data_IF_220343978075
#
_entry.id   IF_220343978075
#
_cell.length_a   1.000
_cell.length_b   1.000
_cell.length_c   1.000
_cell.angle_alpha   90.00
_cell.angle_beta   90.00
_cell.angle_gamma   90.00
#
_symmetry.space_group_name_H-M   'P 1'
#
loop_
_entity.id
_entity.type
_entity.pdbx_description
1 polymer ?
#
# COMPACT_ATOMS: atom_id res chain seq x y z
N UNK A 1 12.99 1.80 -18.37
CA UNK A 1 12.85 2.64 -17.62
C UNK A 1 11.04 2.32 -17.78
N UNK A 2 10.24 2.68 -16.76
CA UNK A 2 8.87 2.58 -16.66
C UNK A 2 8.01 3.86 -16.70
N UNK A 3 7.63 3.90 -17.75
CA UNK A 3 6.44 4.83 -18.27
C UNK A 3 5.77 5.28 -16.09
N UNK A 4 5.21 6.54 -16.03
CA UNK A 4 4.75 7.23 -15.17
C UNK A 4 3.47 6.53 -15.51
N UNK A 5 2.91 5.63 -14.52
CA UNK A 5 1.21 5.21 -14.62
C UNK A 5 0.28 6.55 -13.70
N UNK A 6 -0.85 6.62 -14.18
CA UNK A 6 -1.72 7.39 -13.26
C UNK A 6 -2.58 6.32 -12.67
N UNK A 7 -3.15 6.65 -11.61
CA UNK A 7 -3.90 5.82 -11.03
C UNK A 7 -5.91 6.83 -10.76
N UNK A 8 -6.67 6.51 -11.35
CA UNK A 8 -7.80 6.73 -11.54
C UNK A 8 -9.03 6.95 -10.21
N UNK A 9 -9.81 7.90 -10.37
CA UNK A 9 -11.02 7.66 -9.10
C UNK A 9 -11.30 6.01 -9.58
N UNK A 10 -11.71 5.53 -11.30
CA UNK A 10 -12.05 4.37 -11.00
C UNK A 10 -11.28 3.15 -10.05
N UNK A 11 -10.06 3.25 -10.61
CA UNK A 11 -8.93 2.42 -9.60
C UNK A 11 -9.92 2.13 -8.50
N UNK A 12 -10.08 3.66 -7.49
CA UNK A 12 -10.68 3.51 -5.88
C UNK A 12 -11.92 2.02 -6.04
N UNK A 13 -12.81 3.16 -6.99
CA UNK A 13 -13.95 2.36 -7.39
C UNK A 13 -13.62 0.93 -7.33
N UNK A 14 -13.30 0.31 -8.50
CA UNK A 14 -12.77 -0.97 -8.07
C UNK A 14 -12.40 -1.90 -7.42
N UNK A 15 -11.26 -1.03 -6.36
CA UNK A 15 -10.79 -1.74 -5.12
C UNK A 15 -11.74 -1.20 -3.95
N UNK A 16 -12.91 -0.48 -4.11
CA UNK A 16 -13.90 -0.69 -3.15
C UNK A 16 -14.93 -2.05 -3.37
N UNK A 17 -14.97 -2.04 -4.21
CA UNK A 17 -15.98 -3.00 -4.94
C UNK A 17 -15.57 -4.52 -4.48
N UNK A 18 -14.15 -4.56 -4.73
CA UNK A 18 -12.92 -5.66 -4.76
C UNK A 18 -13.17 -5.84 -2.92
N UNK A 19 -12.75 -4.91 -2.15
CA UNK A 19 -12.16 -5.13 -0.83
C UNK A 19 -12.86 -4.78 0.10
N UNK A 20 -14.15 -4.33 -0.38
CA UNK A 20 -15.30 -3.51 0.91
C UNK A 20 -14.82 -2.12 1.69
N UNK A 21 -13.66 -2.04 1.04
CA UNK A 21 -12.75 -0.54 1.45
C UNK A 21 -14.05 0.94 1.25
N UNK A 22 -14.68 1.03 1.57
CA UNK A 22 -15.99 1.78 1.34
C UNK A 22 -15.55 3.60 2.04
N UNK A 23 -14.04 3.77 2.01
CA UNK A 23 -14.16 4.92 2.86
C UNK A 23 -14.05 6.15 2.24
N UNK A 24 -14.55 7.31 2.56
CA UNK A 24 -15.31 8.21 1.71
C UNK A 24 -14.35 9.15 1.23
N UNK A 25 -12.94 9.03 2.06
CA UNK A 25 -12.14 10.22 1.33
C UNK A 25 -11.65 10.09 0.33
N UNK A 26 -11.98 8.40 -0.08
CA UNK A 26 -11.50 7.91 -1.69
C UNK A 26 -12.40 8.51 -2.82
N UNK A 27 -13.75 9.12 -2.29
CA UNK A 27 -14.83 9.39 -3.55
C UNK A 27 -15.10 10.46 -2.85
N UNK A 28 -15.36 11.06 -2.29
CA UNK A 28 -15.72 12.45 -1.85
C UNK A 28 -14.85 13.48 -1.39
N UNK A 29 -14.63 14.38 -2.30
CA UNK A 29 -13.92 15.79 -1.73
C UNK A 29 -13.93 16.30 -0.92
N UNK A 30 -15.24 16.79 -0.11
CA UNK A 30 -15.45 17.20 0.64
C UNK A 30 -15.69 16.70 2.22
N UNK A 31 -15.59 15.11 2.36
CA UNK A 31 -14.49 14.48 2.80
C UNK A 31 -12.94 14.47 3.25
N UNK A 32 -12.40 14.45 2.14
CA UNK A 32 -11.02 14.22 2.10
C UNK A 32 -10.77 15.64 2.19
N UNK A 33 -11.12 16.88 2.14
CA UNK A 33 -10.96 18.64 2.70
C UNK A 33 -11.13 18.01 4.11
N UNK A 34 -12.18 17.60 4.76
CA UNK A 34 -12.45 17.73 5.99
C UNK A 34 -11.54 16.88 6.58
N UNK A 35 -10.85 15.75 6.02
CA UNK A 35 -9.70 15.00 6.48
C UNK A 35 -8.05 15.95 6.40
N UNK A 36 -8.39 17.20 5.93
CA UNK A 36 -6.65 17.90 5.57
C UNK A 36 -6.46 17.65 4.30
N UNK A 37 -6.80 16.29 3.57
CA UNK A 37 -6.62 16.50 1.83
C UNK A 37 -7.19 17.20 0.73
N UNK A 38 -6.44 17.97 -0.25
CA UNK A 38 -6.52 19.15 -1.22
C UNK A 38 -7.54 17.91 -2.28
N UNK A 39 -7.20 16.66 -2.04
CA UNK A 39 -7.96 15.66 -3.01
C UNK A 39 -8.13 14.59 -2.98
N UNK A 40 -8.70 13.79 -4.00
CA UNK A 40 -9.03 12.38 -3.69
C UNK A 40 -8.04 11.93 -3.63
N UNK A 41 -7.81 10.60 -3.12
CA UNK A 41 -6.27 9.84 -3.11
C UNK A 41 -6.91 7.88 -3.59
N UNK A 42 -5.93 6.91 -4.11
CA UNK A 42 -6.69 5.64 -3.91
C UNK A 42 -6.27 5.51 -2.80
N UNK A 43 -6.87 4.29 -3.14
CA UNK A 43 -6.36 3.35 -1.50
C UNK A 43 -5.13 2.78 -1.56
N UNK A 44 -4.50 3.00 -0.26
CA UNK A 44 -3.28 2.27 -0.46
C UNK A 44 -2.48 0.95 -0.84
N UNK A 45 -3.93 0.10 -0.36
CA UNK A 45 -3.85 -1.33 -0.49
C UNK A 45 -3.74 -1.61 -2.35
N UNK A 46 -4.76 -0.53 -3.12
CA UNK A 46 -4.72 -0.82 -4.77
C UNK A 46 -3.34 -0.46 -5.21
N UNK A 47 -2.70 0.76 -4.65
CA UNK A 47 -1.39 1.03 -5.52
C UNK A 47 -0.60 -0.16 -5.22
N UNK A 48 -0.19 -1.12 -3.66
CA UNK A 48 0.51 -1.96 -3.31
C UNK A 48 0.63 -3.42 -4.63
N UNK A 49 -0.96 -3.33 -5.15
CA UNK A 49 -0.77 -4.06 -6.58
C UNK A 49 0.31 -4.34 -7.47
N UNK A 50 0.13 -3.24 -7.96
CA UNK A 50 1.49 -2.94 -9.00
C UNK A 50 2.82 -2.95 -8.07
N UNK A 51 3.37 -2.97 -6.84
CA UNK A 51 4.21 -3.77 -6.26
C UNK A 51 4.46 -4.73 -6.20
N UNK A 52 3.02 -5.64 -6.18
CA UNK A 52 2.83 -6.94 -5.57
C UNK A 52 3.32 -6.97 -7.12
N UNK A 53 2.61 -7.13 -8.23
CA UNK A 53 2.77 -7.72 -9.49
C UNK A 53 4.62 -7.38 -10.44
N UNK A 54 4.84 -6.28 -9.89
CA UNK A 54 6.26 -5.77 -10.34
C UNK A 54 7.47 -6.89 -9.60
N UNK A 55 7.15 -7.27 -8.08
CA UNK A 55 8.04 -7.97 -7.59
C UNK A 55 7.47 -9.93 -7.81
N UNK A 56 6.32 -9.70 -8.10
CA UNK A 56 5.96 -11.60 -8.40
C UNK A 56 6.94 -11.52 -9.59
N UNK A 57 7.23 -10.69 -10.40
CA UNK A 57 8.03 -11.23 -11.53
C UNK A 57 9.39 -11.43 -11.69
N UNK A 58 10.03 -10.80 -10.22
CA UNK A 58 11.47 -10.65 -10.15
C UNK A 58 11.61 -11.82 -9.09
N UNK A 59 10.85 -11.95 -8.12
CA UNK A 59 10.79 -13.13 -6.82
C UNK A 59 10.07 -14.26 -6.76
N UNK A 60 9.41 -14.40 -7.68
CA UNK A 60 8.37 -15.64 -7.86
C UNK A 60 9.11 -17.31 -7.75
N UNK A 61 8.49 -17.79 -6.50
CA UNK A 61 9.77 -18.97 -6.65
C UNK A 61 8.25 -19.96 -6.03
N UNK A 62 7.61 -20.93 -6.74
CA UNK A 62 6.20 -21.68 -6.51
C UNK A 62 6.70 -22.35 -4.71
N UNK A 63 8.01 -22.84 -4.91
CA UNK A 63 8.18 -23.58 -3.28
C UNK A 63 8.35 -22.50 -2.70
N UNK A 64 8.40 -21.27 -2.77
CA UNK A 64 8.45 -20.20 -1.17
C UNK A 64 7.69 -19.35 -1.61
N UNK A 65 7.39 -18.71 -0.16
CA UNK A 65 6.74 -17.63 0.63
C UNK A 65 7.42 -16.52 0.13
N UNK A 66 6.68 -15.05 0.20
CA UNK A 66 7.02 -13.49 -0.26
C UNK A 66 6.65 -12.74 1.31
N UNK A 67 7.82 -12.65 2.13
CA UNK A 67 6.91 -11.39 2.94
C UNK A 67 6.83 -9.98 2.61
N UNK A 68 6.04 -9.17 2.37
CA UNK A 68 5.53 -7.74 2.34
C UNK A 68 5.52 -7.33 3.19
N UNK A 69 6.67 -6.77 3.36
CA UNK A 69 6.76 -5.24 4.45
C UNK A 69 6.40 -3.68 3.86
N UNK A 70 5.28 -3.02 4.21
CA UNK A 70 4.73 -1.99 3.11
C UNK A 70 5.05 -0.47 4.31
N UNK A 71 5.02 0.73 4.16
CA UNK A 71 4.87 1.93 4.76
C UNK A 71 4.40 3.23 3.81
N UNK A 72 3.30 3.18 4.17
CA UNK A 72 2.61 4.37 3.64
C UNK A 72 3.30 5.36 4.18
N UNK A 73 3.26 6.54 3.58
CA UNK A 73 4.65 7.81 3.67
C UNK A 73 3.60 9.20 3.25
N UNK A 74 2.96 8.92 2.31
CA UNK A 74 1.67 9.80 1.73
C UNK A 74 1.08 9.71 1.02
N UNK A 75 -0.60 9.80 1.03
CA UNK A 75 -1.05 9.75 -0.03
C UNK A 75 -0.73 9.74 -1.29
N UNK A 76 -0.98 8.66 -2.31
CA UNK A 76 -1.56 8.65 -3.37
C UNK A 76 -2.19 9.39 -4.61
N UNK A 77 -2.51 10.28 -4.94
CA UNK A 77 -3.64 11.33 -5.53
C UNK A 77 -4.15 10.80 -6.58
N UNK A 78 -5.45 10.78 -6.93
CA UNK A 78 -6.20 10.33 -8.57
C UNK A 78 -5.56 10.94 -9.15
N UNK A 79 -5.37 10.70 -10.69
CA UNK A 79 -4.82 11.50 -11.85
C UNK A 79 -4.09 11.90 -11.18
N UNK A 80 -3.21 11.59 -10.35
CA UNK A 80 -1.31 12.27 -10.96
C UNK A 80 -0.09 10.84 -11.26
N UNK A 81 0.38 11.14 -11.64
CA UNK A 81 1.59 10.30 -12.39
C UNK A 81 2.33 10.15 -11.29
N UNK A 82 2.87 8.50 -10.88
CA UNK A 82 3.89 8.15 -9.88
C UNK A 82 4.65 7.15 -10.74
N UNK A 83 5.67 6.84 -10.22
CA UNK A 83 6.41 6.09 -10.57
C UNK A 83 7.18 5.32 -9.95
N UNK A 84 7.13 3.90 -10.04
CA UNK A 84 7.30 2.41 -9.33
C UNK A 84 8.90 2.54 -9.46
N UNK A 85 9.65 2.42 -8.39
CA UNK A 85 11.19 2.01 -8.43
C UNK A 85 11.59 0.87 -7.59
N UNK A 86 12.35 -0.32 -8.34
CA UNK A 86 12.26 -1.19 -7.94
C UNK A 86 13.84 -1.70 -7.56
N UNK A 87 14.72 -1.54 -6.77
CA UNK A 87 16.21 -1.55 -6.14
C UNK A 87 16.00 -3.52 -5.75
N UNK A 88 17.45 -4.04 -6.29
CA UNK A 88 17.96 -5.12 -5.25
C UNK A 88 18.43 -4.61 -4.32
N UNK A 89 18.42 -5.54 -3.27
CA UNK A 89 19.57 -5.25 -1.86
C UNK A 89 20.73 -5.28 -2.53
N UNK A 90 21.81 -4.86 -2.04
CA UNK A 90 22.97 -4.91 -2.52
C UNK A 90 23.40 -6.30 -1.41
N UNK A 91 22.77 -6.36 0.21
CA UNK A 91 22.90 -7.01 1.38
C UNK A 91 22.45 -8.89 0.89
N UNK A 92 21.39 -8.80 -0.12
CA UNK A 92 20.82 -9.93 -0.40
C UNK A 92 20.02 -9.93 -1.95
N UNK A 93 20.46 -11.17 -2.58
CA UNK A 93 19.73 -11.34 -3.19
C UNK A 93 18.27 -12.08 -3.70
N UNK A 94 17.59 -12.16 -2.07
CA UNK A 94 16.32 -12.50 -2.13
C UNK A 94 15.51 -11.14 -1.43
N UNK A 95 15.87 -10.16 -1.39
CA UNK A 95 15.59 -8.84 -1.09
C UNK A 95 15.06 -8.19 -1.84
N UNK A 96 14.07 -7.47 -2.41
CA UNK A 96 13.62 -6.02 -2.88
C UNK A 96 13.24 -5.28 -2.25
N UNK A 97 13.58 -4.10 -2.92
CA UNK A 97 13.08 -2.53 -2.49
C UNK A 97 12.57 -1.77 -3.61
N UNK A 98 10.99 -1.08 -3.23
CA UNK A 98 10.12 -1.05 -3.92
C UNK A 98 9.43 0.26 -3.53
N UNK A 99 9.53 1.41 -4.23
CA UNK A 99 9.12 2.96 -3.61
C UNK A 99 8.33 3.14 -4.60
N UNK A 100 6.70 3.96 -4.32
CA UNK A 100 6.12 4.97 -5.23
C UNK A 100 6.47 6.42 -5.05
N UNK A 101 6.89 7.03 -6.00
CA UNK A 101 6.95 8.47 -5.70
C UNK A 101 6.81 9.03 -7.18
N UNK A 102 5.98 10.62 -6.80
CA UNK A 102 5.26 11.45 -7.06
C UNK A 102 6.90 11.84 -8.69
N UNK A 103 6.39 11.73 -9.74
CA UNK A 103 7.16 12.39 -10.19
C UNK A 103 7.85 13.68 -10.67
N UNK A 104 6.93 14.15 -10.36
CA UNK A 104 6.30 16.17 -10.30
C UNK A 104 7.24 16.53 -9.11
N UNK A 105 7.38 16.03 -8.02
CA UNK A 105 8.12 16.65 -6.64
C UNK A 105 9.27 15.59 -6.18
N UNK A 106 9.48 14.87 -6.72
CA UNK A 106 10.28 13.36 -6.00
C UNK A 106 9.58 12.67 -4.36
N UNK A 107 8.28 13.17 -4.04
CA UNK A 107 7.83 12.47 -2.67
C UNK A 107 7.42 11.26 -2.62
N UNK A 108 7.90 10.75 -2.13
CA UNK A 108 7.62 9.30 -1.93
C UNK A 108 6.40 8.73 -0.97
N UNK A 109 5.67 8.03 -1.91
CA UNK A 109 4.48 8.10 -1.72
C UNK A 109 4.70 6.46 -0.88
N UNK A 110 4.89 5.48 -0.78
CA UNK A 110 4.79 4.24 -0.68
C UNK A 110 6.30 3.83 -0.56
N UNK A 111 6.76 2.81 0.48
CA UNK A 111 8.36 1.93 0.39
C UNK A 111 7.69 0.75 0.62
N UNK A 112 8.32 -0.18 0.14
CA UNK A 112 7.86 -1.71 0.32
C UNK A 112 8.98 -2.29 0.45
N UNK A 113 9.33 -3.26 0.95
CA UNK A 113 10.55 -4.60 1.14
C UNK A 113 9.84 -5.77 0.88
N UNK A 114 10.00 -6.61 0.26
CA UNK A 114 9.66 -7.34 -0.14
C UNK A 114 10.62 -9.17 -0.22
N UNK A 115 10.79 -9.68 0.47
CA UNK A 115 11.79 -11.09 0.47
C UNK A 115 11.34 -12.57 0.61
N UNK A 116 12.39 -13.29 -0.01
CA UNK A 116 11.70 -14.43 -0.05
C UNK A 116 11.97 -15.44 1.41
N UNK A 117 11.21 -16.33 2.16
CA UNK A 117 10.91 -16.75 3.18
C UNK A 117 10.58 -18.36 2.81
N UNK A 118 11.17 -19.31 3.33
CA UNK A 118 11.05 -20.63 3.24
C UNK A 118 9.68 -21.32 3.87
N UNK A 119 9.07 -20.89 4.87
CA UNK A 119 7.82 -20.82 5.83
C UNK A 119 6.82 -19.80 5.80
N UNK A 120 5.63 -19.51 6.35
CA UNK A 120 5.17 -18.67 6.47
C UNK A 120 5.79 -17.77 7.71
N UNK A 121 5.43 -16.48 7.65
CA UNK A 121 5.65 -15.82 9.05
C UNK A 121 4.50 -16.13 10.25
N UNK A 122 4.86 -16.20 11.11
CA UNK A 122 3.56 -16.70 11.93
C UNK A 122 3.55 -15.66 12.47
N UNK A 123 1.98 -14.93 12.83
CA UNK A 123 0.96 -14.12 13.06
C UNK A 123 0.94 -14.03 14.54
N UNK A 124 0.89 -15.31 14.65
CA UNK A 124 0.51 -15.76 16.14
C UNK A 124 1.26 -14.68 17.34
N UNK A 125 0.88 -14.84 18.49
CA UNK A 125 1.14 -13.16 19.43
C UNK A 125 2.20 -11.82 18.73
N UNK A 126 1.61 -11.86 17.18
CA UNK A 126 2.41 -10.75 16.68
C UNK A 126 0.73 -9.84 17.12
N UNK A 127 1.21 -8.67 18.19
CA UNK A 127 0.04 -7.79 18.23
C UNK A 127 -0.53 -7.21 16.61
N UNK A 128 -1.31 -7.03 16.09
CA UNK A 128 -1.23 -5.74 15.06
C UNK A 128 -1.26 -4.89 15.68
N UNK A 129 -0.41 -4.20 14.78
CA UNK A 129 0.32 -2.99 15.50
C UNK A 129 -0.71 -1.59 15.75
N UNK A 130 -0.82 -1.44 16.76
CA UNK A 130 -1.30 -0.59 17.86
C UNK A 130 -1.22 0.51 16.93
N UNK A 131 -1.82 1.38 16.94
CA UNK A 131 -1.83 2.96 16.11
C UNK A 131 -1.01 3.60 17.81
N UNK A 132 0.43 4.17 17.70
CA UNK A 132 0.80 4.29 19.43
C UNK A 132 0.08 5.90 19.76
N UNK A 133 -0.61 6.04 20.91
CA UNK A 133 -1.74 7.12 20.93
C UNK A 133 -1.64 8.68 20.24
N UNK A 134 -0.26 8.98 20.33
CA UNK A 134 -0.08 10.11 19.38
C UNK A 134 0.05 10.44 17.84
N UNK A 135 -0.17 9.24 17.26
CA UNK A 135 -0.40 8.84 15.85
C UNK A 135 -1.75 8.06 16.07
N UNK A 136 -2.57 7.70 16.64
CA UNK A 136 -3.84 7.58 16.78
C UNK A 136 -4.70 8.88 17.46
N UNK A 137 -3.96 9.75 17.91
CA UNK A 137 -4.84 11.13 17.69
C UNK A 137 -4.65 11.88 16.65
N UNK A 138 -3.70 11.51 15.88
CA UNK A 138 -3.78 11.74 13.91
C UNK A 138 -4.66 10.89 12.71
N UNK A 139 -4.23 9.97 13.49
CA UNK A 139 -5.62 9.23 12.57
C UNK A 139 -6.61 9.10 13.39
N UNK A 140 -7.19 9.78 14.71
CA UNK A 140 -8.24 9.77 15.01
C UNK A 140 -9.06 11.00 14.84
N UNK A 141 -7.97 12.18 14.37
CA UNK A 141 -8.47 13.68 13.87
C UNK A 141 -8.68 12.84 12.39
N UNK A 142 -8.34 12.32 11.44
CA UNK A 142 -8.51 11.36 10.36
C UNK A 142 -10.01 10.89 10.67
N UNK A 143 -10.37 10.17 11.60
CA UNK A 143 -11.39 9.17 12.18
C UNK A 143 -12.70 9.38 12.56
N UNK A 144 -12.41 10.25 13.21
CA UNK A 144 -13.51 11.41 14.57
C UNK A 144 -14.81 11.73 13.83
N UNK A 145 -15.54 10.91 12.42
CA UNK A 145 -16.43 11.30 12.38
C UNK A 145 -18.04 10.37 12.13
N UNK A 146 -17.65 9.46 13.04
CA UNK A 146 -18.10 8.01 13.34
C UNK A 146 -17.99 6.51 12.79
N UNK A 147 -18.79 5.56 13.22
CA UNK A 147 -17.86 4.91 13.39
C UNK A 147 -17.80 3.09 11.92
N UNK A 148 -16.74 2.59 11.44
CA UNK A 148 -16.59 1.43 11.02
C UNK A 148 -15.46 0.97 10.83
N UNK A 149 -15.30 -0.54 10.51
CA UNK A 149 -14.26 -1.19 10.96
C UNK A 149 -12.85 -0.62 10.64
N UNK A 150 -11.73 -0.10 11.96
CA UNK A 150 -10.61 -0.33 11.77
C UNK A 150 -9.60 -0.44 11.01
N UNK A 151 -9.45 0.32 9.81
CA UNK A 151 -8.61 -0.03 8.97
C UNK A 151 -7.19 0.06 9.72
N UNK A 152 -6.31 -1.36 9.95
CA UNK A 152 -5.52 -1.55 10.87
C UNK A 152 -4.50 -2.07 9.78
N UNK A 153 -3.01 -1.80 9.42
CA UNK A 153 -1.96 -2.16 8.45
C UNK A 153 -1.58 -3.68 9.31
N UNK A 154 -1.88 -3.79 7.74
CA UNK A 154 -1.53 -5.37 7.33
C UNK A 154 -0.25 -5.84 7.21
N UNK A 155 0.52 -7.13 7.95
CA UNK A 155 1.66 -7.33 6.93
C UNK A 155 1.03 -8.76 6.40
N UNK A 156 0.64 -8.79 4.90
CA UNK A 156 -0.44 -9.89 4.43
C UNK A 156 1.00 -11.10 4.36
N UNK A 157 0.37 -12.20 4.07
CA UNK A 157 1.26 -13.15 4.01
C UNK A 157 0.44 -13.98 2.81
N UNK A 158 0.85 -14.33 1.44
CA UNK A 158 0.70 -14.65 0.39
C UNK A 158 1.72 -15.70 -0.09
N UNK A 159 1.06 -17.28 -0.55
CA UNK A 159 1.38 -18.10 -1.04
C UNK A 159 2.14 -17.34 -2.59
N UNK A 160 2.88 -17.95 -3.21
CA UNK A 160 3.28 -17.78 -4.80
C UNK A 160 2.29 -18.25 -5.55
N UNK A 161 0.96 -18.24 -5.37
CA UNK A 161 -0.06 -18.74 -6.12
C UNK A 161 0.03 -17.83 -7.75
N UNK A 162 -0.68 -18.79 -8.58
CA UNK A 162 0.14 -18.51 -10.05
C UNK A 162 -1.07 -17.48 -10.25
N UNK A 163 -1.00 -16.32 -11.28
CA UNK A 163 -2.04 -16.01 -11.44
C UNK A 163 -2.14 -16.52 -12.81
N UNK A 164 -3.51 -17.18 -13.16
CA UNK A 164 -4.29 -17.21 -13.85
C UNK A 164 -5.01 -16.27 -14.79
#
# INVERSE_FOLDING_TARGET
MRDAAALHLADAQQWAAFSGDENPIHFDLAAARQMGAGQLSVHGMRALLDVKRDAHSRLYRPERYVKCQVRLRRPIWCDTDWLLNARASQKSPFVRQHSVSNPQNGELCLSCQMSTAAEPESLVGKQPCTIGAKDAARAAVLLQRRPGPAWRSGSFLMPCCSAS
#
